data_IF_279116092480
#
_entry.id   IF_279116092480
#
_cell.length_a   1.000
_cell.length_b   1.000
_cell.length_c   1.000
_cell.angle_alpha   90.00
_cell.angle_beta   90.00
_cell.angle_gamma   90.00
#
_symmetry.space_group_name_H-M   'P 1'
#
loop_
_entity.id
_entity.type
_entity.pdbx_description
1 polymer ?
#
# COMPACT_ATOMS: atom_id res chain seq x y z
N UNK A 1 -5.02 65.37 -24.37
CA UNK A 1 -5.25 63.65 -25.37
C UNK A 1 -4.38 62.83 -25.29
N UNK A 2 -4.13 61.74 -24.48
CA UNK A 2 -4.03 60.88 -24.49
C UNK A 2 -4.04 59.81 -23.68
N UNK A 3 -5.03 58.63 -24.38
CA UNK A 3 -5.88 57.74 -23.81
C UNK A 3 -4.97 56.39 -23.64
N UNK A 4 -5.00 56.24 -22.23
CA UNK A 4 -4.03 54.39 -22.29
C UNK A 4 -5.57 53.86 -21.92
N UNK A 5 -6.08 52.43 -22.35
CA UNK A 5 -6.91 51.65 -21.87
C UNK A 5 -6.42 50.12 -21.96
N UNK A 6 -6.17 49.82 -20.73
CA UNK A 6 -6.10 48.24 -20.32
C UNK A 6 -5.21 47.55 -19.88
N UNK A 7 -5.28 46.50 -18.99
CA UNK A 7 -4.62 45.32 -18.69
C UNK A 7 -3.41 45.41 -17.52
N UNK A 8 -3.53 44.40 -16.75
CA UNK A 8 -4.23 43.24 -16.46
C UNK A 8 -4.73 42.59 -15.02
N UNK A 9 -5.85 41.93 -14.86
CA UNK A 9 -5.61 41.30 -13.13
C UNK A 9 -4.67 39.99 -13.56
N UNK A 10 -3.29 40.14 -12.88
CA UNK A 10 -2.52 39.04 -12.57
C UNK A 10 -3.73 38.34 -11.82
N UNK A 11 -4.11 37.22 -11.74
CA UNK A 11 -4.41 36.35 -10.49
C UNK A 11 -3.19 35.90 -10.18
N UNK A 12 -2.68 36.16 -9.22
CA UNK A 12 -1.60 34.92 -8.85
C UNK A 12 -2.43 34.23 -7.93
N UNK A 13 -3.13 32.98 -8.56
CA UNK A 13 -3.73 31.95 -7.64
C UNK A 13 -3.78 30.58 -7.85
N UNK A 14 -3.22 29.90 -7.45
CA UNK A 14 -2.47 28.41 -6.93
C UNK A 14 -1.44 28.12 -7.87
N UNK A 15 -0.40 27.77 -7.18
CA UNK A 15 -0.31 26.19 -7.14
C UNK A 15 0.53 26.16 -5.42
N UNK A 16 -0.16 25.98 -4.29
CA UNK A 16 -0.59 25.60 -3.42
C UNK A 16 -0.46 23.68 -4.15
N UNK A 17 0.89 23.05 -4.17
CA UNK A 17 0.76 21.52 -4.02
C UNK A 17 0.39 21.43 -3.23
N UNK A 18 -1.07 20.70 -2.75
CA UNK A 18 -1.18 20.10 -1.65
C UNK A 18 -0.69 18.79 -1.91
N UNK A 19 0.54 18.84 -0.86
CA UNK A 19 0.65 17.00 -0.38
C UNK A 19 -0.66 17.49 0.61
N UNK A 20 -1.58 16.38 0.04
CA UNK A 20 -2.48 16.03 0.95
C UNK A 20 -1.89 15.11 1.80
N UNK A 21 -1.69 15.46 3.69
CA UNK A 21 -1.21 15.26 4.62
C UNK A 21 -1.74 13.82 4.69
N UNK A 22 -1.55 12.47 4.32
CA UNK A 22 -1.82 11.26 4.47
C UNK A 22 -2.66 11.49 6.56
N UNK A 23 -3.64 11.73 6.73
CA UNK A 23 -3.77 11.81 8.38
C UNK A 23 -3.92 10.47 8.40
N UNK A 24 -3.39 10.16 10.07
CA UNK A 24 -3.83 9.46 10.56
C UNK A 24 -5.12 8.76 10.60
N UNK A 25 -5.19 6.78 10.36
CA UNK A 25 -6.78 6.75 10.17
C UNK A 25 -6.76 5.79 10.82
N UNK A 26 -8.05 5.18 11.25
CA UNK A 26 -8.26 3.89 11.98
C UNK A 26 -9.23 2.80 11.51
N UNK A 27 -9.36 2.92 10.36
CA UNK A 27 -10.07 2.28 9.06
C UNK A 27 -9.48 2.19 7.92
N UNK A 28 -9.85 1.01 6.87
CA UNK A 28 -9.31 0.58 5.49
C UNK A 28 -10.56 0.08 4.55
N UNK A 29 -10.66 0.54 4.04
CA UNK A 29 -11.77 -0.55 3.24
C UNK A 29 -11.90 0.07 1.44
N UNK A 30 -10.10 -0.51 0.72
CA UNK A 30 -9.80 -0.08 -0.32
C UNK A 30 -9.95 -1.80 -1.17
N UNK A 31 -10.67 -1.51 -2.45
CA UNK A 31 -10.65 -2.76 -3.45
C UNK A 31 -10.24 -2.06 -5.00
N UNK A 32 -8.88 -1.10 -4.63
CA UNK A 32 -7.92 -0.86 -5.69
C UNK A 32 -8.81 -0.67 -7.16
N UNK A 33 -9.68 -0.76 -7.65
CA UNK A 33 -10.73 -0.55 -8.52
C UNK A 33 -9.89 0.73 -9.42
N UNK A 34 -10.17 1.89 -8.51
CA UNK A 34 -9.76 3.28 -9.26
C UNK A 34 -8.40 3.31 -9.10
N UNK A 35 -7.40 2.61 -8.53
CA UNK A 35 -5.79 3.11 -8.86
C UNK A 35 -5.63 2.86 -10.12
N UNK A 36 -4.97 3.40 -10.92
CA UNK A 36 -4.43 3.86 -11.93
C UNK A 36 -2.98 3.47 -11.73
N UNK A 37 -2.37 3.72 -10.60
CA UNK A 37 -0.96 4.39 -10.16
C UNK A 37 -0.97 3.96 -8.31
N UNK A 38 -0.44 3.86 -7.43
CA UNK A 38 0.13 3.62 -6.56
C UNK A 38 -0.33 4.92 -5.81
N UNK A 39 -1.55 4.88 -4.95
CA UNK A 39 -2.75 6.35 -4.53
C UNK A 39 -1.43 6.83 -3.85
N UNK A 40 -1.26 8.02 -3.42
CA UNK A 40 0.12 8.66 -2.99
C UNK A 40 0.20 8.75 -1.20
N UNK A 41 -1.29 7.76 -0.98
CA UNK A 41 -0.77 7.91 0.93
C UNK A 41 -0.33 6.31 1.18
N UNK A 42 -0.01 5.45 -0.10
CA UNK A 42 0.64 4.11 -0.14
C UNK A 42 2.02 4.35 0.16
N UNK A 43 2.65 3.57 -0.53
CA UNK A 43 4.05 3.30 -0.21
C UNK A 43 4.40 1.86 -1.46
N UNK A 44 4.78 1.95 -2.53
CA UNK A 44 5.60 0.65 -3.02
C UNK A 44 6.57 0.61 -2.86
N UNK A 45 7.28 -0.57 -2.47
CA UNK A 45 8.97 -0.49 -2.49
C UNK A 45 8.86 -1.73 -3.15
N UNK A 46 8.97 -1.61 -4.53
CA UNK A 46 9.29 -2.89 -5.04
C UNK A 46 10.61 -3.87 -5.12
N UNK A 47 11.54 -3.22 -4.37
CA UNK A 47 13.14 -3.82 -4.76
C UNK A 47 13.79 -3.95 -5.99
N UNK A 48 13.87 -5.29 -6.63
CA UNK A 48 14.61 -5.25 -7.80
C UNK A 48 13.18 -5.93 -8.93
N UNK A 49 12.32 -6.10 -7.93
CA UNK A 49 10.95 -6.66 -8.81
C UNK A 49 10.39 -5.69 -9.23
N UNK A 50 8.98 -6.25 -9.32
CA UNK A 50 7.64 -4.82 -10.01
C UNK A 50 6.82 -4.73 -8.72
N UNK A 51 6.36 -3.47 -8.56
CA UNK A 51 5.03 -3.54 -7.39
C UNK A 51 4.00 -2.15 -8.52
N UNK A 52 2.87 -2.71 -8.74
CA UNK A 52 2.46 -1.80 -9.37
C UNK A 52 0.72 -2.16 -8.92
N UNK A 53 -0.07 -1.19 -9.33
CA UNK A 53 -1.96 -0.93 -9.52
C UNK A 53 -2.09 -1.47 -10.86
N UNK A 54 -2.62 -2.18 -11.44
CA UNK A 54 -3.32 -2.65 -12.66
C UNK A 54 -4.35 -4.13 -12.63
N UNK A 55 -5.50 -3.62 -13.35
CA UNK A 55 -7.01 -4.49 -13.36
C UNK A 55 -7.36 -4.76 -12.34
N UNK A 56 -7.55 -3.74 -11.52
CA UNK A 56 -8.14 -3.37 -10.49
C UNK A 56 -7.51 -4.24 -9.20
N UNK A 57 -6.32 -4.36 -9.03
CA UNK A 57 -5.42 -5.21 -8.38
C UNK A 57 -4.22 -4.57 -8.19
N UNK A 58 -3.96 -4.97 -6.52
CA UNK A 58 -2.13 -4.66 -6.46
C UNK A 58 -1.12 -6.42 -7.16
N UNK A 59 -0.60 -5.61 -7.96
CA UNK A 59 0.16 -6.63 -8.71
C UNK A 59 1.71 -6.84 -8.32
N UNK A 60 2.56 -7.52 -7.20
CA UNK A 60 2.92 -8.10 -6.94
C UNK A 60 4.01 -8.85 -8.03
N UNK A 61 5.40 -8.58 -8.92
CA UNK A 61 5.67 -9.28 -10.07
C UNK A 61 7.21 -9.93 -9.91
N UNK A 62 7.64 -10.67 -10.07
CA UNK A 62 8.93 -10.94 -10.11
C UNK A 62 9.08 -11.54 -11.74
N UNK A 63 9.88 -10.19 -12.30
CA UNK A 63 10.31 -10.71 -13.65
C UNK A 63 11.58 -11.75 -13.65
N UNK A 64 12.67 -11.33 -13.22
CA UNK A 64 14.30 -11.79 -12.96
C UNK A 64 14.62 -11.53 -11.78
N UNK A 65 13.91 -11.47 -10.64
CA UNK A 65 14.62 -11.59 -9.53
C UNK A 65 13.49 -12.05 -8.29
N UNK A 66 14.03 -13.31 -8.28
CA UNK A 66 12.93 -13.96 -7.43
C UNK A 66 13.40 -13.61 -6.10
N UNK A 67 12.53 -14.13 -4.64
CA UNK A 67 13.23 -13.71 -3.45
C UNK A 67 13.40 -12.33 -3.49
N UNK A 68 13.13 -11.37 -4.04
CA UNK A 68 13.14 -10.16 -3.94
C UNK A 68 12.04 -9.66 -2.56
N UNK A 69 12.07 -9.19 -1.54
CA UNK A 69 11.42 -8.42 -0.70
C UNK A 69 10.55 -7.08 -0.89
N UNK A 70 9.40 -7.32 -1.15
CA UNK A 70 8.37 -6.38 -1.98
C UNK A 70 7.11 -5.84 -1.17
N UNK A 71 7.07 -4.46 -0.79
CA UNK A 71 6.10 -4.11 0.51
C UNK A 71 5.68 -2.72 -0.19
N UNK A 72 4.17 -3.47 -0.26
CA UNK A 72 3.14 -2.25 0.17
C UNK A 72 2.59 -1.70 1.60
N UNK A 73 3.17 -0.66 1.37
CA UNK A 73 2.91 0.21 2.80
C UNK A 73 1.69 0.75 2.68
N UNK A 74 0.44 0.83 3.83
CA UNK A 74 -0.65 1.52 3.81
C UNK A 74 -0.06 3.17 4.43
N UNK A 75 -0.87 3.85 4.37
CA UNK A 75 -1.13 5.04 5.65
C UNK A 75 -1.11 4.75 6.68
N UNK A 76 -0.65 5.48 7.60
CA UNK A 76 -0.46 5.81 9.10
C UNK A 76 -1.82 5.31 9.24
N UNK A 77 -1.58 4.30 10.94
CA UNK A 77 -3.12 3.97 11.14
C UNK A 77 -2.50 3.69 12.85
N UNK A 78 -3.96 4.44 13.34
CA UNK A 78 -3.74 4.33 14.75
C UNK A 78 -3.08 3.08 15.81
N UNK A 79 -2.98 3.19 16.78
CA UNK A 79 -2.62 2.19 18.08
C UNK A 79 -3.98 1.78 18.02
N UNK A 80 -4.14 0.11 17.77
CA UNK A 80 -5.90 -0.62 18.50
C UNK A 80 -5.30 -2.13 18.10
N UNK A 81 -6.41 -3.38 18.13
CA UNK A 81 -6.45 -4.48 17.81
C UNK A 81 -7.29 -3.82 16.42
N UNK A 82 -7.24 -5.21 15.24
CA UNK A 82 -8.37 -4.91 14.22
C UNK A 82 -7.99 -6.44 13.68
N UNK A 83 -9.46 -6.41 12.65
CA UNK A 83 -9.43 -7.41 11.99
C UNK A 83 -8.84 -6.83 10.64
N UNK A 84 -7.94 -7.31 10.03
CA UNK A 84 -7.44 -7.34 8.45
C UNK A 84 -7.73 -8.06 7.69
N UNK A 85 -8.53 -8.29 6.67
CA UNK A 85 -9.07 -9.30 5.67
C UNK A 85 -8.49 -8.99 4.23
N UNK A 86 -8.01 -9.40 3.10
CA UNK A 86 -8.03 -9.16 1.96
C UNK A 86 -8.32 -10.34 1.29
N UNK A 87 -7.66 -10.19 -0.39
CA UNK A 87 -7.98 -11.55 -1.29
C UNK A 87 -6.54 -11.19 -1.83
N UNK A 88 -5.52 -12.17 -1.66
CA UNK A 88 -4.18 -12.67 -2.41
C UNK A 88 -4.76 -14.05 -3.18
N UNK A 89 -4.09 -14.04 -3.96
CA UNK A 89 -4.15 -15.34 -5.34
C UNK A 89 -2.18 -15.33 -6.28
N UNK A 90 -2.02 -15.77 -6.73
CA UNK A 90 -0.91 -16.56 -7.71
C UNK A 90 -1.11 -17.01 -8.74
N UNK A 91 0.01 -16.81 -9.74
CA UNK A 91 -0.10 -17.25 -10.98
C UNK A 91 0.76 -18.87 -10.95
N UNK A 92 0.89 -19.32 -9.71
CA UNK A 92 1.18 -20.48 -9.22
C UNK A 92 2.37 -20.53 -8.46
N UNK A 93 3.07 -21.66 -8.23
CA UNK A 93 4.66 -21.71 -7.51
C UNK A 93 4.02 -21.44 -5.98
N UNK A 94 5.41 -21.11 -5.28
CA UNK A 94 5.38 -21.23 -3.83
C UNK A 94 5.26 -19.57 -3.78
N UNK A 95 4.58 -18.62 -2.80
CA UNK A 95 4.51 -17.89 -2.59
C UNK A 95 3.86 -17.17 -1.33
N UNK A 96 4.71 -16.53 -0.78
CA UNK A 96 4.08 -16.15 0.75
C UNK A 96 3.90 -14.40 1.16
N UNK A 97 2.66 -14.34 2.07
CA UNK A 97 2.49 -12.62 2.29
C UNK A 97 2.64 -12.94 4.21
N UNK A 98 3.63 -11.80 4.41
CA UNK A 98 3.91 -11.50 5.61
C UNK A 98 2.94 -9.94 5.73
N UNK A 99 2.43 -9.77 7.33
CA UNK A 99 1.85 -8.41 7.77
C UNK A 99 3.22 -7.96 8.53
N UNK A 100 3.72 -7.00 7.89
CA UNK A 100 4.27 -6.32 9.43
C UNK A 100 3.96 -5.08 9.62
N UNK A 101 4.42 -4.27 10.98
CA UNK A 101 4.40 -2.50 11.12
C UNK A 101 5.70 -2.28 10.80
N UNK A 102 6.00 -0.64 10.50
CA UNK A 102 6.91 0.02 10.11
C UNK A 102 6.26 1.38 10.81
N UNK A 103 7.56 1.82 11.33
CA UNK A 103 7.17 3.55 11.69
C UNK A 103 7.61 4.02 10.70
N UNK A 104 8.33 3.96 9.76
CA UNK A 104 8.63 5.13 8.63
C UNK A 104 8.17 4.02 7.18
N UNK A 105 7.42 4.60 6.16
CA UNK A 105 7.45 3.60 4.58
C UNK A 105 8.87 4.01 4.07
N UNK A 106 9.83 5.06 4.42
CA UNK A 106 10.65 4.99 4.25
C UNK A 106 11.81 4.33 4.53
N UNK A 107 12.12 3.49 6.25
CA UNK A 107 13.04 2.66 6.37
C UNK A 107 12.63 1.22 6.62
N UNK A 108 12.79 0.57 5.54
CA UNK A 108 12.01 -1.28 5.27
C UNK A 108 13.11 -1.78 5.82
N UNK A 109 14.16 -1.64 6.76
CA UNK A 109 15.29 -1.84 7.55
C UNK A 109 14.11 -2.00 9.07
N UNK A 110 13.45 -1.37 9.60
CA UNK A 110 12.76 -1.35 10.78
C UNK A 110 11.50 -2.18 10.99
N UNK A 111 11.11 -3.01 10.20
CA UNK A 111 10.08 -3.60 10.25
C UNK A 111 9.85 -4.54 10.98
N UNK A 112 8.46 -4.52 11.57
CA UNK A 112 8.53 -5.65 13.14
C UNK A 112 7.35 -6.38 12.15
N UNK A 113 7.31 -7.63 12.18
CA UNK A 113 6.40 -8.63 11.86
C UNK A 113 5.53 -9.05 13.08
N UNK A 114 4.44 -8.82 12.59
CA UNK A 114 3.25 -8.87 13.60
C UNK A 114 1.92 -9.65 12.77
N UNK A 115 2.12 -10.60 12.08
CA UNK A 115 1.43 -11.44 11.83
C UNK A 115 2.72 -12.65 10.95
N UNK A 116 2.26 -13.77 11.11
CA UNK A 116 3.45 -15.49 11.02
C UNK A 116 3.14 -15.27 9.18
N UNK A 117 4.09 -15.20 8.47
CA UNK A 117 4.05 -15.52 7.22
C UNK A 117 2.70 -16.39 6.90
N UNK A 118 2.44 -16.45 5.51
CA UNK A 118 1.01 -17.03 5.04
C UNK A 118 1.49 -17.52 3.96
N UNK A 119 1.37 -18.61 3.19
CA UNK A 119 0.90 -18.67 1.75
C UNK A 119 -0.36 -18.68 1.17
N UNK A 120 -0.08 -18.09 -0.15
CA UNK A 120 -0.85 -17.40 -1.20
C UNK A 120 -1.53 -18.62 -1.79
N UNK A 121 -2.80 -18.92 -1.40
CA UNK A 121 -3.18 -20.24 -2.64
C UNK A 121 -4.64 -19.76 -3.19
N UNK A 122 -4.79 -18.36 -3.76
CA UNK A 122 -6.67 -18.04 -4.02
C UNK A 122 -7.14 -17.30 -2.88
N UNK A 123 -6.92 -18.03 -1.71
CA UNK A 123 -8.26 -17.68 -0.78
C UNK A 123 -8.02 -16.43 -0.02
N UNK A 124 -8.95 -15.44 0.29
CA UNK A 124 -9.31 -14.94 1.16
C UNK A 124 -8.49 -14.90 2.34
N UNK A 125 -7.31 -13.94 3.09
CA UNK A 125 -6.72 -13.91 4.40
C UNK A 125 -7.53 -12.98 5.12
N UNK A 126 -7.08 -14.16 6.40
CA UNK A 126 -7.88 -13.16 7.55
C UNK A 126 -6.75 -13.37 8.53
N UNK A 127 -6.19 -11.92 9.35
CA UNK A 127 -5.33 -11.81 10.17
C UNK A 127 -6.25 -11.11 11.43
N UNK A 128 -6.08 -11.37 12.72
CA UNK A 128 -6.29 -10.34 13.93
C UNK A 128 -5.09 -9.84 14.23
N UNK A 129 -4.61 -8.42 13.85
CA UNK A 129 -3.45 -7.58 14.47
C UNK A 129 -3.52 -6.77 15.36
N UNK A 130 -2.37 -6.28 16.18
CA UNK A 130 -2.73 -5.18 17.22
C UNK A 130 -1.28 -4.50 17.36
N UNK A 131 -1.92 -3.17 17.05
CA UNK A 131 -0.51 -2.00 16.87
C UNK A 131 -0.46 -1.44 18.25
N UNK A 132 0.43 -1.27 18.96
CA UNK A 132 0.78 -0.94 20.06
C UNK A 132 1.10 0.90 20.38
N UNK A 133 1.20 1.36 18.79
CA UNK A 133 1.40 2.35 18.65
C UNK A 133 1.18 2.94 17.59
N UNK A 134 0.96 4.37 16.90
CA UNK A 134 0.39 4.72 15.78
C UNK A 134 1.44 4.58 15.08
N UNK A 135 1.35 3.68 13.22
CA UNK A 135 2.28 3.18 12.91
C UNK A 135 1.87 2.60 11.47
N UNK A 136 2.29 2.30 10.32
CA UNK A 136 2.22 2.05 9.15
C UNK A 136 2.22 0.46 9.04
N UNK A 137 0.99 -0.33 8.16
CA UNK A 137 1.30 -1.51 8.12
C UNK A 137 1.78 -1.67 7.19
N UNK A 138 2.78 -2.71 6.67
CA UNK A 138 3.15 -3.35 5.13
C UNK A 138 2.78 -4.88 4.92
N UNK A 139 2.12 -4.75 3.71
CA UNK A 139 1.91 -6.15 2.85
C UNK A 139 3.69 -6.51 2.33
N UNK A 140 4.27 -7.48 3.14
CA UNK A 140 5.36 -8.54 2.28
C UNK A 140 5.43 -9.46 1.40
N UNK A 141 5.12 -9.30 0.21
CA UNK A 141 5.24 -10.46 -0.48
C UNK A 141 6.88 -10.87 -1.30
N UNK A 142 6.69 -12.23 -0.75
CA UNK A 142 7.51 -12.97 -1.38
C UNK A 142 7.46 -13.92 -2.50
N UNK A 143 8.05 -13.70 -3.89
CA UNK A 143 8.23 -14.94 -4.79
C UNK A 143 9.01 -15.58 -4.91
N UNK A 144 8.93 -16.87 -5.08
CA UNK A 144 9.95 -17.98 -5.24
C UNK A 144 10.28 -18.20 -6.62
N UNK A 145 9.63 -17.68 -7.84
CA UNK A 145 9.92 -18.25 -8.82
C UNK A 145 10.16 -17.03 -9.83
N UNK A 146 10.89 -16.85 -11.06
CA UNK A 146 10.67 -16.06 -12.43
C UNK A 146 9.42 -16.61 -12.78
N UNK A 147 8.75 -15.08 -13.17
CA UNK A 147 7.76 -14.40 -13.84
C UNK A 147 6.48 -15.01 -12.92
N UNK A 148 6.88 -15.31 -11.49
CA UNK A 148 5.42 -15.23 -10.67
C UNK A 148 5.16 -13.88 -10.06
N UNK A 149 3.82 -14.12 -9.95
CA UNK A 149 3.05 -12.91 -9.75
C UNK A 149 1.97 -13.39 -8.71
N UNK A 150 2.20 -12.48 -7.65
CA UNK A 150 1.06 -12.20 -6.86
C UNK A 150 -0.27 -11.13 -7.13
N UNK A 151 -1.44 -11.29 -6.79
CA UNK A 151 -2.61 -10.02 -6.92
C UNK A 151 -3.36 -10.08 -5.12
N UNK A 152 -3.19 -8.74 -5.00
CA UNK A 152 -4.04 -8.84 -3.94
C UNK A 152 -4.85 -7.52 -4.14
N UNK A 153 -6.03 -8.05 -3.48
CA UNK A 153 -7.08 -7.27 -3.76
C UNK A 153 -8.03 -6.53 -2.48
N UNK A 154 -9.34 -6.32 -2.48
CA UNK A 154 -10.12 -6.12 -1.10
C UNK A 154 -9.45 -5.85 -0.12
N UNK A 155 -8.41 -5.31 0.36
CA UNK A 155 -7.88 -4.88 1.33
C UNK A 155 -8.61 -4.59 2.89
N UNK A 156 -9.21 -4.67 3.35
CA UNK A 156 -9.95 -4.21 4.44
C UNK A 156 -9.36 -4.39 5.97
N UNK A 157 -9.17 -3.10 6.83
CA UNK A 157 -8.55 -3.36 8.07
C UNK A 157 -9.90 -1.93 8.94
N UNK A 158 -10.41 -3.22 10.00
CA UNK A 158 -11.30 -3.12 10.61
C UNK A 158 -11.33 -2.99 12.21
N UNK A 159 -11.06 -1.74 13.06
CA UNK A 159 -10.97 -2.00 14.30
C UNK A 159 -11.73 -3.24 15.02
N UNK A 160 -11.32 -4.07 15.80
CA UNK A 160 -12.09 -5.02 16.82
C UNK A 160 -12.78 -4.42 17.92
N UNK A 161 -13.91 -3.55 17.88
CA UNK A 161 -14.23 -2.52 19.42
C UNK A 161 -14.26 -3.93 20.13
N UNK A 162 -13.62 -3.46 21.40
CA UNK A 162 -13.44 -3.99 22.54
C UNK A 162 -14.95 -4.76 23.54
#
# INVERSE_FOLDING_TARGET
MRKFILAGIVTLGGFLTAKAQCNTISSITENFDAWKDINKCWTAQPGKAMLYASDKKIIFYSMSSPRENMYLVTPKIKAGTYTLSLDASDNGGETTLEIFSIASSSDAKSYISIAKASEITGDKKNFTISLKKDTHLGLKVLLNGIHQAVYIDNFSLIPKNK
#
